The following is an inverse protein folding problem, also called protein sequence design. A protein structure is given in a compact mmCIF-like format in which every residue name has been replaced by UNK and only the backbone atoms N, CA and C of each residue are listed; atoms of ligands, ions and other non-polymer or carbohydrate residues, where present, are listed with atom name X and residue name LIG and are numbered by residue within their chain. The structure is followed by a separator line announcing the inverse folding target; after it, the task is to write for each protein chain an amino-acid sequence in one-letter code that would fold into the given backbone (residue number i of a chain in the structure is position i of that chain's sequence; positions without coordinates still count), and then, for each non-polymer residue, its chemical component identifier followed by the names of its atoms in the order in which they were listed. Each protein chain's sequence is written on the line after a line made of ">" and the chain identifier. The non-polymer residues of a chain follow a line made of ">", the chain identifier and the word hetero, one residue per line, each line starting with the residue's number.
data_IF_985002613930
#
_entry.id   IF_985002613930
#
_cell.length_a   1.000
_cell.length_b   1.000
_cell.length_c   1.000
_cell.angle_alpha   90.00
_cell.angle_beta   90.00
_cell.angle_gamma   90.00
#
_symmetry.space_group_name_H-M   'P 1'
#
loop_
_entity.id
_entity.type
_entity.pdbx_description
1 polymer ?
#
# COMPACT_ATOMS: atom_id res chain seq x y z
N UNK A 1 -0.19 -6.29 -25.95
CA UNK A 1 0.16 -5.03 -26.11
C UNK A 1 0.99 -3.82 -25.15
N UNK A 2 0.77 -2.81 -25.35
CA UNK A 2 1.48 -1.70 -24.15
C UNK A 2 0.99 -1.96 -22.82
N UNK A 3 -0.41 -2.05 -23.24
CA UNK A 3 -1.34 -2.29 -22.25
C UNK A 3 -0.84 -3.75 -20.84
N UNK A 4 -0.82 -5.05 -21.59
CA UNK A 4 -0.91 -5.82 -20.68
C UNK A 4 0.56 -5.47 -20.49
N UNK A 5 1.83 -5.31 -21.00
CA UNK A 5 3.13 -4.63 -19.91
C UNK A 5 2.49 -4.14 -18.68
N UNK A 6 2.17 -2.82 -18.68
CA UNK A 6 1.81 -2.31 -18.18
C UNK A 6 1.24 -2.76 -16.70
N UNK A 7 0.39 -3.60 -16.85
CA UNK A 7 -0.44 -4.16 -15.97
C UNK A 7 0.56 -5.29 -15.27
N UNK A 8 0.95 -6.46 -15.88
CA UNK A 8 1.79 -7.40 -15.51
C UNK A 8 2.89 -6.49 -14.51
N UNK A 9 3.53 -5.29 -14.87
CA UNK A 9 4.24 -4.84 -13.92
C UNK A 9 3.79 -4.29 -12.72
N UNK A 10 2.43 -3.96 -12.81
CA UNK A 10 2.14 -3.45 -11.46
C UNK A 10 1.03 -4.41 -10.70
N UNK A 11 0.88 -5.88 -11.07
CA UNK A 11 0.60 -7.35 -10.79
C UNK A 11 2.02 -7.95 -10.26
N UNK A 12 3.17 -7.58 -10.47
CA UNK A 12 4.24 -8.03 -9.94
C UNK A 12 4.57 -6.79 -8.99
N UNK A 13 4.87 -5.62 -8.83
CA UNK A 13 4.90 -4.58 -7.74
C UNK A 13 3.35 -4.73 -6.36
N UNK A 14 2.37 -5.66 -6.89
CA UNK A 14 1.80 -5.57 -5.59
C UNK A 14 1.40 -7.01 -5.32
N UNK A 15 2.08 -7.95 -5.45
CA UNK A 15 2.52 -9.04 -5.73
C UNK A 15 3.85 -9.27 -4.45
N UNK A 16 4.60 -8.62 -4.96
CA UNK A 16 5.43 -8.45 -3.97
C UNK A 16 5.33 -7.36 -2.24
N UNK A 17 4.63 -6.44 -2.93
CA UNK A 17 3.81 -5.78 -1.55
C UNK A 17 3.21 -6.62 -0.68
N UNK A 18 2.31 -7.73 -1.37
CA UNK A 18 1.28 -8.75 -0.73
C UNK A 18 2.05 -9.42 0.74
N UNK A 19 3.49 -9.78 -0.60
CA UNK A 19 4.33 -10.82 0.74
C UNK A 19 5.30 -9.71 1.83
N UNK A 20 5.40 -8.71 1.39
CA UNK A 20 5.94 -7.81 2.83
C UNK A 20 5.02 -7.46 3.50
N UNK A 21 3.82 -7.50 3.27
CA UNK A 21 2.89 -6.87 4.35
C UNK A 21 2.18 -8.35 4.80
N UNK A 22 1.97 -9.17 4.20
CA UNK A 22 1.16 -9.85 4.56
C UNK A 22 -0.32 -10.19 4.28
N UNK A 23 -1.27 -9.75 3.22
CA UNK A 23 -2.46 -9.37 3.61
C UNK A 23 -2.47 -10.30 1.91
N UNK A 24 -3.96 -11.06 1.88
CA UNK A 24 -4.13 -11.97 0.98
C UNK A 24 -4.71 -10.83 -0.06
N UNK A 25 -5.98 -12.03 -1.43
CA UNK A 25 -7.09 -11.03 -1.72
C UNK A 25 -7.62 -9.98 -0.94
N UNK A 26 -8.18 -8.99 -1.83
CA UNK A 26 -9.00 -7.07 -1.32
C UNK A 26 -8.40 -7.09 -0.09
N UNK A 27 -6.92 -7.40 0.50
CA UNK A 27 -6.72 -6.95 1.75
C UNK A 27 -6.98 -7.42 2.94
N UNK A 28 -7.54 -8.60 2.72
CA UNK A 28 -7.86 -9.60 4.20
C UNK A 28 -6.70 -10.37 5.10
N UNK A 29 -6.65 -9.99 5.94
CA UNK A 29 -5.60 -10.92 7.11
C UNK A 29 -6.18 -10.94 8.08
N UNK A 30 -5.81 -12.46 8.24
CA UNK A 30 -6.70 -13.36 9.53
C UNK A 30 -6.11 -12.21 11.26
N UNK A 31 -7.22 -12.32 11.66
CA UNK A 31 -7.06 -11.58 12.68
C UNK A 31 -6.02 -11.55 13.61
N UNK A 32 -5.54 -12.43 13.80
CA UNK A 32 -4.04 -13.20 14.85
C UNK A 32 -3.32 -12.41 13.98
N UNK A 33 -2.84 -11.59 12.60
CA UNK A 33 -1.99 -11.38 11.65
C UNK A 33 -1.90 -9.91 11.54
N UNK A 34 -3.04 -9.12 11.86
CA UNK A 34 -3.56 -8.13 11.99
C UNK A 34 -2.20 -7.10 12.69
N UNK A 35 -1.96 -7.12 13.77
CA UNK A 35 -1.53 -5.85 14.07
C UNK A 35 -0.09 -5.91 13.35
N UNK A 36 0.48 -7.72 13.39
CA UNK A 36 1.84 -7.54 12.39
C UNK A 36 1.67 -6.70 10.96
N UNK A 37 1.06 -6.69 10.26
CA UNK A 37 0.08 -6.56 8.88
C UNK A 37 -0.09 -4.82 8.80
N UNK A 38 -0.48 -4.67 9.95
CA UNK A 38 -0.74 -3.11 10.21
C UNK A 38 0.61 -2.36 10.57
N UNK A 39 1.82 -3.20 11.30
CA UNK A 39 3.16 -2.45 11.24
C UNK A 39 4.09 -2.34 10.50
N UNK A 40 3.99 -3.73 9.37
CA UNK A 40 4.37 -3.79 7.76
C UNK A 40 4.18 -2.93 7.16
N UNK A 41 2.23 -2.67 7.00
CA UNK A 41 1.80 -1.33 6.07
C UNK A 41 2.85 0.29 6.23
N UNK A 42 2.71 0.32 7.54
CA UNK A 42 3.29 1.46 8.53
C UNK A 42 4.49 1.40 8.00
N UNK A 43 5.51 0.89 8.19
CA UNK A 43 7.14 0.68 8.11
C UNK A 43 7.70 0.89 6.46
N UNK A 44 6.56 0.20 5.54
CA UNK A 44 6.52 0.29 3.57
C UNK A 44 6.33 1.95 3.86
N UNK A 45 5.17 2.29 4.54
CA UNK A 45 4.66 4.10 4.11
C UNK A 45 6.04 4.61 4.66
N UNK A 46 6.38 4.70 5.47
CA UNK A 46 7.52 5.19 5.85
C UNK A 46 9.08 5.37 5.20
N UNK A 47 9.02 4.10 4.75
CA UNK A 47 10.33 3.91 3.47
C UNK A 47 10.26 4.30 2.46
N UNK A 48 8.64 4.33 1.97
CA UNK A 48 8.52 5.02 0.89
C UNK A 48 8.72 6.44 0.75
N UNK A 49 8.35 7.52 2.09
CA UNK A 49 8.13 8.81 2.52
C UNK A 49 9.42 9.16 2.07
N UNK A 50 10.56 8.09 2.55
CA UNK A 50 11.94 8.60 3.21
C UNK A 50 12.92 8.61 1.83
N UNK A 51 12.33 7.64 0.60
CA UNK A 51 12.76 7.74 -0.65
C UNK A 51 12.01 8.50 -1.55
N UNK A 52 11.23 9.44 -1.06
CA UNK A 52 10.25 10.18 -2.43
C UNK A 52 11.13 11.36 -2.45
N UNK A 53 11.65 11.45 -3.62
CA UNK A 53 12.42 12.55 -4.56
C UNK A 53 11.90 13.87 -4.28
N UNK A 54 10.90 14.17 -4.28
CA UNK A 54 10.26 15.78 -3.38
C UNK A 54 9.15 15.77 -2.89
N UNK A 55 9.05 17.27 -1.84
CA UNK A 55 8.51 17.52 -1.06
C UNK A 55 6.61 16.87 -1.79
N UNK A 56 6.66 17.51 -3.07
CA UNK A 56 5.30 16.80 -3.38
C UNK A 56 4.80 15.46 -3.83
N UNK A 57 5.81 14.95 -4.48
CA UNK A 57 5.80 13.18 -4.11
C UNK A 57 5.28 13.15 -2.42
N UNK A 58 6.25 13.26 -1.74
CA UNK A 58 6.12 13.06 -0.19
C UNK A 58 4.71 13.36 0.15
N UNK A 59 3.92 14.42 -0.42
CA UNK A 59 2.61 14.86 0.15
C UNK A 59 1.89 13.85 -0.55
N UNK A 60 2.10 13.65 -1.40
CA UNK A 60 0.58 12.50 -2.94
C UNK A 60 0.89 11.52 -1.63
N UNK A 61 2.20 11.03 -1.50
CA UNK A 61 2.46 9.56 -0.60
C UNK A 61 1.67 9.87 0.39
N UNK A 62 1.37 10.70 1.25
CA UNK A 62 1.05 11.09 2.34
C UNK A 62 -0.38 10.95 2.70
N UNK A 63 -1.15 11.33 1.65
CA UNK A 63 -2.35 11.70 1.54
C UNK A 63 -2.78 10.58 0.91
N UNK A 64 -2.83 9.95 -0.08
CA UNK A 64 -3.25 9.06 -0.81
C UNK A 64 -2.71 7.45 -0.58
N UNK A 65 -1.89 6.84 0.48
CA UNK A 65 -1.42 5.87 0.91
C UNK A 65 -2.70 4.81 0.92
N UNK A 66 -2.47 3.97 0.10
CA UNK A 66 -3.75 2.80 0.07
C UNK A 66 -4.13 1.93 1.28
N UNK A 67 -3.51 1.81 2.05
CA UNK A 67 -3.44 0.79 2.98
C UNK A 67 -3.61 1.84 4.47
N UNK A 68 -3.56 2.53 3.84
CA UNK A 68 -3.98 3.59 5.75
C UNK A 68 -5.82 3.32 5.51
N UNK A 69 -6.37 3.55 6.93
CA UNK A 69 -7.69 3.95 7.14
C UNK A 69 -8.48 4.50 6.21
N UNK A 70 -8.93 4.02 5.69
CA UNK A 70 -9.54 4.87 5.10
C UNK A 70 -10.83 5.87 5.57
N UNK A 71 -10.96 7.09 6.13
CA UNK A 71 -11.89 7.30 6.87
C UNK A 71 -13.13 7.96 6.25
N UNK A 72 -13.67 7.00 6.35
CA UNK A 72 -15.52 6.86 5.94
C UNK A 72 -16.58 7.80 6.38
N UNK A 73 -16.12 8.71 7.44
CA UNK A 73 -17.20 9.85 7.71
C UNK A 73 -17.59 10.46 7.10
N UNK A 74 -17.05 10.87 5.55
CA UNK A 74 -17.29 11.56 4.76
C UNK A 74 -18.60 11.08 3.51
N UNK A 75 -18.75 9.67 3.94
CA UNK A 75 -19.85 9.03 3.42
C UNK A 75 -20.77 8.96 4.18
N UNK A 76 -21.34 9.10 5.23
CA UNK A 76 -22.26 9.38 5.63
C UNK A 76 -23.24 10.61 6.13
#
# INVERSE_FOLDING_TARGET
>A
MELDKVQREADETLEGIQRIIGFGPDGWVPTEHYEEAAAHSKQLKESTLAAAESDKVRAEIAAHWPWDDMDKKDYM
#
